data_IF_596240957165
#
_entry.id   IF_596240957165
#
_cell.length_a   1.000
_cell.length_b   1.000
_cell.length_c   1.000
_cell.angle_alpha   90.00
_cell.angle_beta   90.00
_cell.angle_gamma   90.00
#
_symmetry.space_group_name_H-M   'P 1'
#
loop_
_entity.id
_entity.type
_entity.pdbx_description
1 polymer ?
#
# COMPACT_ATOMS: atom_id res chain seq x y z
N UNK A 1 44.48 -14.79 -4.18
CA UNK A 1 43.70 -13.89 -3.97
C UNK A 1 43.67 -12.78 -5.05
N UNK A 2 42.00 -13.47 -5.30
CA UNK A 2 41.41 -13.14 -6.08
C UNK A 2 40.43 -11.28 -5.85
N UNK A 3 40.51 -10.98 -7.66
CA UNK A 3 39.73 -10.03 -7.30
C UNK A 3 38.02 -9.65 -7.61
N UNK A 4 37.39 -10.97 -7.58
CA UNK A 4 36.37 -10.94 -7.57
C UNK A 4 35.51 -10.39 -5.94
N UNK A 5 35.75 -9.85 -5.21
CA UNK A 5 34.94 -9.55 -4.11
C UNK A 5 34.75 -8.49 -4.18
N UNK A 6 35.35 -7.11 -5.33
CA UNK A 6 34.73 -5.21 -5.11
C UNK A 6 33.46 -5.50 -6.04
N UNK A 7 32.75 -5.92 -7.36
CA UNK A 7 31.86 -5.88 -7.74
C UNK A 7 30.52 -6.15 -7.40
N UNK A 8 30.62 -6.87 -5.38
CA UNK A 8 29.41 -6.90 -5.07
C UNK A 8 28.76 -6.07 -4.06
N UNK A 9 29.59 -5.01 -4.10
CA UNK A 9 29.10 -4.11 -3.11
C UNK A 9 29.26 -2.47 -3.79
N UNK A 10 29.00 -1.97 -4.55
CA UNK A 10 29.25 -1.11 -5.54
C UNK A 10 27.71 -1.03 -5.43
N UNK A 11 27.28 -0.20 -4.50
CA UNK A 11 26.04 0.50 -4.03
C UNK A 11 25.98 1.57 -5.11
N UNK A 12 25.06 2.04 -6.13
CA UNK A 12 24.64 3.43 -6.49
C UNK A 12 24.85 4.12 -5.45
N UNK A 13 25.94 5.30 -5.46
CA UNK A 13 25.89 6.25 -4.83
C UNK A 13 24.23 7.19 -4.70
N UNK A 14 24.24 7.59 -3.38
CA UNK A 14 22.88 8.23 -3.10
C UNK A 14 22.68 9.09 -4.01
N UNK A 15 21.64 8.83 -5.26
CA UNK A 15 20.73 9.57 -5.65
C UNK A 15 20.86 11.52 -5.00
N UNK A 16 21.28 12.44 -5.11
CA UNK A 16 21.22 13.71 -4.47
C UNK A 16 19.38 13.84 -3.81
N UNK A 17 19.92 14.31 -3.05
CA UNK A 17 18.25 14.74 -2.29
C UNK A 17 17.53 15.76 -3.33
N UNK A 18 16.90 15.16 -3.54
CA UNK A 18 15.25 16.26 -4.49
C UNK A 18 15.81 17.73 -3.88
N UNK A 19 16.03 18.52 -5.09
CA UNK A 19 16.43 19.81 -4.74
C UNK A 19 15.16 20.50 -3.83
N UNK A 20 15.66 21.10 -2.63
CA UNK A 20 14.84 21.91 -1.84
C UNK A 20 14.86 23.12 -2.38
N UNK A 21 13.38 22.83 -2.16
CA UNK A 21 12.85 24.13 -2.82
C UNK A 21 13.54 25.15 -1.71
N UNK A 22 13.66 26.50 -2.64
CA UNK A 22 13.99 28.06 -1.37
C UNK A 22 13.35 28.16 -0.56
N UNK A 23 13.98 28.08 0.78
CA UNK A 23 12.83 28.88 1.79
C UNK A 23 12.07 29.72 1.66
N UNK A 24 10.65 29.20 2.05
CA UNK A 24 9.68 30.11 2.84
C UNK A 24 9.79 29.86 4.20
N UNK A 25 10.52 30.60 5.10
CA UNK A 25 10.55 31.46 6.27
C UNK A 25 10.65 30.42 7.30
N UNK A 26 12.07 30.66 7.78
CA UNK A 26 12.42 29.83 9.15
C UNK A 26 11.00 30.09 9.84
N UNK A 27 10.00 29.10 9.92
CA UNK A 27 8.93 29.14 10.91
C UNK A 27 9.77 28.56 12.83
N UNK A 28 9.82 28.81 13.60
CA UNK A 28 10.50 28.57 14.84
C UNK A 28 9.78 27.55 15.13
N UNK A 29 11.20 26.43 15.33
CA UNK A 29 10.15 24.93 15.79
C UNK A 29 9.93 25.24 16.92
N UNK A 30 9.00 25.81 17.21
CA UNK A 30 8.90 25.52 18.80
C UNK A 30 8.51 24.26 19.33
N UNK A 31 9.37 24.07 20.82
CA UNK A 31 9.62 23.02 21.11
C UNK A 31 8.59 22.21 21.97
N UNK A 32 8.21 21.23 21.01
CA UNK A 32 7.51 19.93 21.46
C UNK A 32 5.85 19.96 22.60
N UNK A 33 4.89 20.58 21.75
CA UNK A 33 3.60 20.02 22.05
C UNK A 33 3.56 18.74 22.07
N UNK A 34 3.75 18.26 23.93
CA UNK A 34 3.35 17.05 24.23
C UNK A 34 2.79 16.08 23.24
N UNK A 35 2.90 14.64 22.73
CA UNK A 35 2.27 13.88 22.43
C UNK A 35 1.22 13.30 23.22
N UNK A 36 0.37 14.57 23.00
CA UNK A 36 -1.13 13.91 23.21
C UNK A 36 -1.75 12.25 22.80
N UNK A 37 -1.88 11.14 23.50
CA UNK A 37 -1.92 10.26 23.24
C UNK A 37 -3.33 10.14 22.05
N UNK A 38 -3.28 10.44 20.82
CA UNK A 38 -4.05 10.31 19.60
C UNK A 38 -5.40 9.24 19.75
N UNK A 39 -6.41 9.71 19.82
CA UNK A 39 -7.66 9.06 19.99
C UNK A 39 -7.41 7.48 19.07
N UNK A 40 -8.28 6.16 19.59
CA UNK A 40 -8.36 5.44 18.44
C UNK A 40 -9.24 6.13 16.99
N UNK A 41 -9.93 6.76 17.91
CA UNK A 41 -10.84 7.89 16.53
C UNK A 41 -10.47 8.44 15.51
N UNK A 42 -8.96 9.18 15.78
CA UNK A 42 -8.31 9.88 14.85
C UNK A 42 -8.08 8.93 13.94
N UNK A 43 -7.48 7.84 13.88
CA UNK A 43 -6.90 6.86 13.09
C UNK A 43 -8.39 6.74 12.02
N UNK A 44 -9.78 6.06 12.74
CA UNK A 44 -10.99 6.01 12.08
C UNK A 44 -11.20 7.08 10.84
N UNK A 45 -10.94 8.60 11.38
CA UNK A 45 -11.18 9.70 10.41
C UNK A 45 -9.90 10.11 9.51
N UNK A 46 -9.04 8.89 9.39
CA UNK A 46 -8.18 9.17 8.44
C UNK A 46 -8.73 9.23 6.57
N UNK A 47 -9.29 7.92 6.73
CA UNK A 47 -10.42 8.31 5.03
C UNK A 47 -11.28 9.48 4.73
N UNK A 48 -12.09 10.24 5.86
CA UNK A 48 -13.00 11.05 5.76
C UNK A 48 -12.43 12.39 5.66
N UNK A 49 -11.08 12.46 5.30
CA UNK A 49 -10.87 13.73 4.60
C UNK A 49 -11.44 13.82 3.09
N UNK A 50 -11.47 15.09 2.55
CA UNK A 50 -12.10 15.46 1.45
C UNK A 50 -11.36 14.71 0.18
N UNK A 51 -10.41 14.70 0.21
CA UNK A 51 -9.66 13.94 -1.00
C UNK A 51 -9.37 12.20 -0.45
N UNK A 52 -9.52 11.67 0.75
CA UNK A 52 -9.86 10.58 1.08
C UNK A 52 -11.31 9.89 0.25
N UNK A 53 -11.91 10.64 0.76
CA UNK A 53 -13.54 10.51 0.29
C UNK A 53 -14.10 10.51 -1.13
N UNK A 54 -13.40 11.70 -2.06
CA UNK A 54 -13.80 11.42 -3.76
C UNK A 54 -12.75 10.49 -4.23
N UNK A 55 -11.74 10.03 -3.71
CA UNK A 55 -11.04 8.26 -3.90
C UNK A 55 -11.47 7.36 -3.41
N UNK A 56 -12.31 7.10 -2.26
CA UNK A 56 -13.67 6.09 -1.98
C UNK A 56 -14.92 6.49 -2.91
N UNK A 57 -15.15 7.40 -3.75
CA UNK A 57 -16.25 6.97 -4.72
C UNK A 57 -16.17 7.09 -5.76
N UNK A 58 -14.80 7.67 -6.55
CA UNK A 58 -14.06 7.18 -7.63
C UNK A 58 -13.88 5.17 -7.73
N UNK A 59 -12.97 5.07 -7.00
CA UNK A 59 -12.80 3.70 -6.76
C UNK A 59 -14.31 2.79 -6.76
N UNK A 60 -15.09 2.90 -5.87
CA UNK A 60 -16.25 2.41 -5.74
C UNK A 60 -17.23 1.95 -6.93
N UNK A 61 -17.44 3.58 -6.93
CA UNK A 61 -18.32 3.82 -8.32
C UNK A 61 -17.87 4.07 -9.94
N UNK A 62 -17.22 4.02 -10.20
CA UNK A 62 -16.42 4.35 -11.62
C UNK A 62 -16.66 2.67 -12.21
N UNK A 63 -16.08 1.75 -11.54
CA UNK A 63 -16.01 0.22 -11.97
C UNK A 63 -17.20 -0.64 -12.44
N UNK A 64 -18.66 -0.10 -11.49
CA UNK A 64 -20.11 -0.47 -11.67
C UNK A 64 -20.67 0.27 -12.88
N UNK A 65 -20.42 1.58 -13.04
CA UNK A 65 -20.96 2.31 -13.43
C UNK A 65 -20.16 2.21 -15.30
N UNK A 66 -19.31 1.68 -15.09
CA UNK A 66 -18.54 1.28 -16.69
C UNK A 66 -19.06 0.07 -17.28
N UNK A 67 -19.11 -0.93 -15.96
CA UNK A 67 -19.77 -2.34 -16.14
C UNK A 67 -21.74 -1.78 -17.02
N UNK A 68 -22.21 -1.14 -16.59
CA UNK A 68 -23.37 -0.95 -17.02
C UNK A 68 -23.17 0.08 -18.13
N UNK A 69 -22.52 0.73 -18.06
CA UNK A 69 -22.15 1.47 -19.35
C UNK A 69 -21.70 0.60 -20.83
N UNK A 70 -20.49 -0.21 -20.57
CA UNK A 70 -20.46 -1.14 -21.84
C UNK A 70 -21.71 -2.45 -21.56
N UNK A 71 -22.61 -2.66 -20.96
CA UNK A 71 -23.86 -3.26 -20.92
C UNK A 71 -25.33 -2.78 -22.02
N UNK A 72 -25.00 -1.42 -21.76
CA UNK A 72 -25.59 -0.72 -23.05
C UNK A 72 -25.01 -0.13 -24.33
N UNK A 73 -24.39 -1.01 -24.36
CA UNK A 73 -23.11 -0.92 -26.05
C UNK A 73 -23.20 0.37 -26.16
N UNK A 74 -22.93 1.29 -24.87
CA UNK A 74 -23.24 2.71 -25.46
C UNK A 74 -21.58 3.03 -26.12
N UNK A 75 -20.83 2.46 -26.01
CA UNK A 75 -19.44 1.90 -26.88
C UNK A 75 -19.09 0.75 -28.04
N UNK A 76 -19.40 0.56 -29.09
CA UNK A 76 -19.63 -0.68 -29.27
C UNK A 76 -18.30 -0.75 -29.98
N UNK A 77 -17.29 -0.74 -29.46
CA UNK A 77 -16.17 -1.92 -29.44
C UNK A 77 -16.40 -3.13 -28.19
N UNK A 78 -16.49 -4.02 -28.46
CA UNK A 78 -16.19 -5.64 -28.10
C UNK A 78 -14.56 -5.19 -28.01
N UNK A 79 -13.90 -5.20 -26.87
CA UNK A 79 -12.34 -5.18 -27.27
C UNK A 79 -12.18 -4.68 -25.94
N UNK A 80 -10.39 -4.42 -26.21
CA UNK A 80 -9.36 -4.37 -25.14
C UNK A 80 -9.86 -3.11 -23.91
N UNK A 81 -10.31 -2.06 -24.74
CA UNK A 81 -10.82 -0.31 -23.67
C UNK A 81 -11.18 -0.56 -22.59
N UNK A 82 -12.24 -1.55 -22.13
CA UNK A 82 -12.86 -1.76 -20.85
C UNK A 82 -11.84 -2.33 -19.71
N UNK A 83 -11.02 -3.50 -20.12
CA UNK A 83 -9.81 -4.05 -19.81
C UNK A 83 -8.67 -3.07 -19.33
N UNK A 84 -8.14 -2.24 -20.39
CA UNK A 84 -7.10 -1.69 -19.96
C UNK A 84 -7.79 -0.37 -18.95
N UNK A 85 -8.77 -0.18 -19.23
CA UNK A 85 -9.37 1.15 -18.47
C UNK A 85 -9.54 0.80 -16.82
N UNK A 86 -9.98 -0.54 -16.91
CA UNK A 86 -10.11 -0.96 -15.26
C UNK A 86 -8.17 -0.97 -14.86
N UNK A 87 -7.35 -1.56 -15.29
CA UNK A 87 -6.22 -1.55 -15.26
C UNK A 87 -5.59 -0.45 -15.03
N UNK A 88 -5.68 0.74 -16.00
CA UNK A 88 -5.73 1.99 -15.31
C UNK A 88 -5.90 2.47 -14.25
N UNK A 89 -7.02 2.09 -13.83
CA UNK A 89 -8.02 2.54 -12.68
C UNK A 89 -7.26 1.92 -11.37
N UNK A 90 -6.79 0.86 -11.32
CA UNK A 90 -5.96 -0.23 -10.75
C UNK A 90 -4.79 0.43 -10.12
N UNK A 91 -3.82 0.37 -11.19
CA UNK A 91 -2.86 1.03 -11.19
C UNK A 91 -2.43 2.46 -10.34
N UNK A 92 -3.90 3.40 -10.74
CA UNK A 92 -3.73 4.30 -10.25
C UNK A 92 -4.26 4.62 -8.21
N UNK A 93 -4.78 3.56 -8.28
CA UNK A 93 -5.50 2.83 -6.85
C UNK A 93 -4.29 2.79 -6.38
N UNK A 94 -3.33 1.60 -6.72
CA UNK A 94 -1.78 1.57 -6.30
C UNK A 94 -0.80 2.04 -5.75
N UNK A 95 -1.03 3.25 -7.10
CA UNK A 95 -0.09 4.57 -6.58
C UNK A 95 -0.22 5.33 -5.45
N UNK A 96 -1.80 5.79 -5.24
CA UNK A 96 -2.41 6.72 -4.11
C UNK A 96 -2.05 5.96 -2.86
N UNK A 97 -2.25 4.72 -3.07
CA UNK A 97 -2.44 3.91 -1.84
C UNK A 97 -0.87 4.05 -1.42
N UNK A 98 0.60 3.87 -2.32
CA UNK A 98 1.73 4.12 -1.73
C UNK A 98 1.82 5.98 -1.18
N UNK A 99 1.16 6.38 -2.06
CA UNK A 99 1.41 8.10 -1.48
C UNK A 99 0.76 8.14 -0.14
N UNK A 100 -0.28 7.68 0.26
CA UNK A 100 -1.02 7.55 1.55
C UNK A 100 0.17 6.70 2.33
N UNK A 101 1.03 6.07 2.39
CA UNK A 101 1.90 5.08 2.98
C UNK A 101 3.44 6.15 3.31
N UNK A 102 3.51 6.71 2.04
CA UNK A 102 4.78 7.63 2.51
C UNK A 102 3.98 8.89 2.98
N UNK A 103 3.01 9.15 2.92
CA UNK A 103 2.59 10.93 3.97
C UNK A 103 2.33 10.23 5.58
N UNK A 104 1.55 8.99 5.34
CA UNK A 104 1.43 8.50 6.59
C UNK A 104 3.03 8.16 7.52
N UNK A 105 3.60 7.68 6.73
CA UNK A 105 4.87 7.22 7.46
C UNK A 105 5.96 8.45 7.69
N UNK A 106 5.39 9.91 6.52
CA UNK A 106 6.08 10.85 7.29
C UNK A 106 4.95 11.77 8.37
N UNK A 107 4.19 11.32 9.10
CA UNK A 107 3.31 11.91 10.28
C UNK A 107 2.04 12.17 9.58
N UNK A 108 2.10 12.62 8.44
CA UNK A 108 0.67 13.36 8.19
C UNK A 108 -0.40 12.48 8.69
N UNK A 109 -1.92 13.59 9.29
CA UNK A 109 -3.00 12.57 9.83
C UNK A 109 -4.12 12.54 8.82
N UNK A 110 -3.58 12.89 7.41
CA UNK A 110 -4.91 12.75 6.70
C UNK A 110 -4.93 12.24 5.22
N UNK A 111 -5.40 12.10 4.75
CA UNK A 111 -5.24 11.48 3.17
C UNK A 111 -4.77 12.26 2.36
N UNK A 112 -3.88 11.68 1.44
CA UNK A 112 -2.76 12.37 0.44
C UNK A 112 -4.20 13.77 -0.46
N UNK A 113 -3.66 15.01 -0.66
CA UNK A 113 -4.30 15.54 -1.63
C UNK A 113 -4.03 15.28 -2.41
N UNK A 114 -5.03 15.67 -3.24
CA UNK A 114 -5.06 16.09 -5.05
C UNK A 114 -4.59 17.44 -5.72
N UNK A 115 -4.43 18.20 -5.08
CA UNK A 115 -3.93 19.24 -4.82
C UNK A 115 -2.51 19.55 -4.67
N UNK A 116 -1.52 18.34 -4.26
CA UNK A 116 -0.21 18.62 -4.24
C UNK A 116 0.50 18.43 -5.82
N UNK A 117 1.39 19.41 -6.21
CA UNK A 117 1.84 19.72 -7.17
C UNK A 117 2.52 19.08 -8.37
N UNK A 118 2.59 17.53 -7.63
CA UNK A 118 2.51 16.42 -8.91
C UNK A 118 1.32 16.11 -9.79
N UNK A 119 1.44 16.16 -10.85
CA UNK A 119 0.16 15.96 -11.96
C UNK A 119 -0.31 14.43 -11.25
N UNK A 120 -1.15 14.26 -10.24
CA UNK A 120 -1.99 13.18 -10.32
C UNK A 120 -2.37 12.26 -10.99
N UNK A 121 -2.29 12.39 -12.15
CA UNK A 121 -2.20 11.50 -13.40
C UNK A 121 -0.74 11.48 -14.43
N UNK A 122 0.45 11.17 -13.75
CA UNK A 122 1.39 11.37 -13.86
C UNK A 122 1.52 9.04 -14.67
N UNK A 123 1.43 9.21 -15.68
CA UNK A 123 1.52 7.50 -16.70
C UNK A 123 2.84 7.18 -15.49
N UNK A 124 4.11 7.67 -15.76
CA UNK A 124 5.41 7.57 -15.52
C UNK A 124 5.44 7.18 -13.87
N UNK A 125 4.86 8.26 -12.97
CA UNK A 125 5.18 7.92 -11.78
C UNK A 125 4.07 7.04 -11.26
N UNK A 126 2.79 6.39 -11.69
CA UNK A 126 2.05 5.24 -11.94
C UNK A 126 2.97 4.03 -12.15
N UNK A 127 3.66 4.06 -13.21
CA UNK A 127 3.66 2.72 -13.52
C UNK A 127 5.59 2.23 -13.08
N UNK A 128 6.11 3.39 -12.56
CA UNK A 128 7.17 3.38 -11.70
C UNK A 128 6.89 2.71 -10.30
N UNK A 129 5.96 3.14 -9.51
CA UNK A 129 5.26 2.82 -8.16
C UNK A 129 4.94 1.04 -8.25
N UNK A 130 4.20 1.44 -9.54
CA UNK A 130 3.73 -0.42 -9.87
C UNK A 130 4.98 -1.39 -10.40
N UNK A 131 5.61 -0.77 -10.90
CA UNK A 131 7.40 -1.74 -11.34
C UNK A 131 8.02 -2.12 -9.90
N UNK A 132 7.91 -1.11 -8.74
CA UNK A 132 8.35 -1.46 -7.79
C UNK A 132 7.41 -2.20 -6.56
N UNK A 133 6.12 -2.17 -6.72
CA UNK A 133 5.77 -2.43 -5.64
C UNK A 133 4.95 -4.02 -5.87
N UNK A 134 4.66 -4.34 -7.56
CA UNK A 134 4.00 -5.25 -7.94
C UNK A 134 5.01 -6.23 -7.92
N UNK A 135 6.40 -6.44 -7.99
CA UNK A 135 7.38 -7.95 -8.24
C UNK A 135 7.50 -8.28 -6.36
N UNK A 136 7.33 -7.51 -5.82
CA UNK A 136 7.15 -7.72 -4.39
C UNK A 136 6.07 -8.43 -3.84
N UNK A 137 4.68 -8.02 -4.32
CA UNK A 137 3.21 -8.00 -3.86
C UNK A 137 3.41 -9.97 -4.44
N UNK A 138 4.05 -10.17 -6.23
CA UNK A 138 3.56 -11.64 -6.51
C UNK A 138 4.93 -12.47 -5.69
N UNK A 139 5.75 -11.93 -5.77
CA UNK A 139 6.96 -12.89 -4.66
C UNK A 139 6.65 -13.50 -4.11
N UNK A 140 5.49 -12.29 -3.24
CA UNK A 140 5.70 -13.17 -1.37
C UNK A 140 3.75 -13.88 -1.66
N UNK A 141 3.11 -13.33 -2.80
CA UNK A 141 1.46 -14.23 -3.56
C UNK A 141 1.59 -15.11 -4.16
N UNK A 142 2.49 -15.19 -4.82
CA UNK A 142 2.64 -16.74 -6.16
C UNK A 142 2.97 -17.67 -5.51
N UNK A 143 3.60 -18.04 -4.47
CA UNK A 143 3.55 -19.40 -3.64
C UNK A 143 2.30 -19.91 -3.08
N UNK A 144 1.66 -19.20 -2.38
CA UNK A 144 0.44 -19.77 -2.32
C UNK A 144 -0.61 -19.88 -2.95
N UNK A 145 -1.01 -19.23 -4.39
CA UNK A 145 -1.64 -19.05 -5.07
C UNK A 145 -1.70 -20.09 -6.12
N UNK A 146 -0.03 -20.40 -6.30
CA UNK A 146 0.43 -21.38 -7.34
C UNK A 146 -0.09 -22.82 -6.72
N UNK A 147 -0.31 -22.93 -5.35
CA UNK A 147 0.07 -23.82 -4.44
C UNK A 147 -1.70 -24.15 -4.83
N UNK A 148 -2.37 -23.38 -3.79
CA UNK A 148 -4.19 -23.70 -3.91
C UNK A 148 -4.43 -23.93 -5.96
N UNK A 149 -4.08 -23.47 -6.83
CA UNK A 149 -4.56 -23.40 -8.50
C UNK A 149 -3.72 -25.05 -8.82
N UNK A 150 -2.53 -25.40 -8.38
CA UNK A 150 -2.55 -26.49 -8.50
C UNK A 150 -3.13 -28.29 -7.71
N UNK A 151 -3.22 -27.63 -6.30
CA UNK A 151 -3.92 -28.58 -5.25
C UNK A 151 -5.26 -28.44 -5.53
N UNK A 152 -6.21 -27.20 -5.83
CA UNK A 152 -7.56 -26.98 -5.78
C UNK A 152 -7.88 -27.40 -4.30
N UNK A 153 -7.03 -27.29 -3.10
CA UNK A 153 -7.64 -27.64 -1.99
C UNK A 153 -6.82 -27.07 -0.60
N UNK A 154 -7.94 -26.47 0.39
CA UNK A 154 -7.57 -25.91 1.51
C UNK A 154 -6.78 -26.78 2.63
N UNK A 155 -5.59 -27.09 2.32
CA UNK A 155 -5.30 -27.61 3.76
C UNK A 155 -4.30 -26.75 4.38
N UNK A 156 -3.69 -27.44 5.17
CA UNK A 156 -2.48 -26.85 6.60
C UNK A 156 -1.76 -25.90 5.80
N UNK A 157 -1.23 -26.33 4.93
CA UNK A 157 -0.02 -25.76 4.39
C UNK A 157 -0.13 -25.02 3.32
N UNK A 158 -1.22 -24.48 3.06
CA UNK A 158 -1.89 -23.46 2.17
C UNK A 158 -1.99 -22.52 3.24
N UNK A 159 -2.55 -22.66 4.80
CA UNK A 159 -3.07 -21.87 5.06
C UNK A 159 -1.24 -20.92 6.20
N UNK A 160 -0.41 -22.03 6.27
CA UNK A 160 0.54 -21.49 6.73
C UNK A 160 1.52 -21.20 5.92
N UNK A 161 1.52 -21.34 4.48
CA UNK A 161 2.45 -20.20 3.94
C UNK A 161 1.67 -19.06 3.56
N UNK A 162 0.15 -18.91 3.74
CA UNK A 162 -1.06 -17.82 3.66
C UNK A 162 -0.35 -16.80 4.62
N UNK A 163 -0.78 -17.27 6.17
CA UNK A 163 -0.43 -16.80 7.48
C UNK A 163 1.27 -16.25 7.28
N UNK A 164 2.56 -17.07 6.72
CA UNK A 164 3.57 -16.52 6.41
C UNK A 164 3.85 -15.28 5.76
N UNK A 165 3.05 -15.31 4.39
CA UNK A 165 3.34 -14.57 3.26
C UNK A 165 2.34 -13.16 3.98
N UNK A 166 1.52 -13.11 4.47
CA UNK A 166 0.80 -12.12 5.44
C UNK A 166 1.22 -11.16 6.30
N UNK A 167 1.92 -12.62 7.31
CA UNK A 167 2.91 -11.40 8.34
C UNK A 167 4.23 -10.81 7.98
N UNK A 168 4.61 -11.15 6.63
CA UNK A 168 6.10 -10.50 5.86
C UNK A 168 5.71 -9.55 5.23
N UNK A 169 4.20 -9.63 4.00
CA UNK A 169 4.16 -8.42 3.58
C UNK A 169 4.13 -7.10 4.03
N UNK A 170 3.67 -6.85 5.09
CA UNK A 170 3.08 -5.46 5.86
C UNK A 170 4.80 -4.59 5.59
N UNK A 171 6.28 -5.69 6.15
CA UNK A 171 7.36 -4.66 6.38
C UNK A 171 7.69 -5.04 5.61
N UNK A 172 7.46 -5.76 4.36
CA UNK A 172 8.09 -6.13 3.03
C UNK A 172 7.69 -4.52 2.16
N UNK A 173 6.13 -4.44 2.29
CA UNK A 173 5.70 -3.14 1.56
C UNK A 173 6.10 -2.16 2.15
N UNK A 174 6.37 -1.95 3.34
CA UNK A 174 6.91 -0.47 3.91
C UNK A 174 8.76 -0.76 3.28
N UNK A 175 9.45 -1.54 3.73
CA UNK A 175 10.60 -1.24 2.71
C UNK A 175 10.78 -0.74 1.06
N UNK A 176 10.16 -1.43 0.69
CA UNK A 176 10.26 -1.53 -0.66
C UNK A 176 9.64 0.20 -1.08
N UNK A 177 8.46 0.43 -0.35
CA UNK A 177 7.79 1.81 -0.28
C UNK A 177 9.15 3.01 -0.19
N UNK A 178 10.11 2.40 1.18
CA UNK A 178 10.66 3.58 1.90
C UNK A 178 11.89 3.52 0.71
N UNK A 179 12.65 2.27 0.16
CA UNK A 179 14.32 2.15 -0.35
C UNK A 179 13.53 2.74 -2.16
N UNK A 180 12.26 3.22 -2.79
CA UNK A 180 11.83 3.08 -4.02
C UNK A 180 12.55 1.95 -4.70
N UNK A 181 12.99 0.98 -4.09
CA UNK A 181 13.26 -0.41 -4.62
C UNK A 181 12.92 -2.00 -4.33
N UNK A 182 13.45 -2.76 -5.27
CA UNK A 182 13.16 -4.40 -4.70
C UNK A 182 14.07 -5.08 -3.91
N UNK A 183 15.29 -4.07 -3.44
CA UNK A 183 16.19 -4.29 -2.59
C UNK A 183 15.92 -4.36 -1.33
N UNK A 184 14.48 -3.35 -0.82
CA UNK A 184 13.92 -3.44 0.36
C UNK A 184 13.39 -4.68 0.48
N UNK A 185 12.74 -5.70 -0.39
CA UNK A 185 12.10 -6.87 0.24
C UNK A 185 13.19 -7.91 0.21
N UNK A 186 14.30 -7.54 0.58
CA UNK A 186 15.95 -8.33 0.78
C UNK A 186 15.37 -9.04 2.61
N UNK A 187 15.25 -10.42 2.61
CA UNK A 187 15.21 -10.90 3.78
C UNK A 187 15.85 -11.22 4.82
N UNK A 188 17.24 -10.69 4.89
CA UNK A 188 18.11 -10.25 5.49
C UNK A 188 17.94 -8.60 6.27
N UNK A 189 16.97 -8.14 5.48
CA UNK A 189 16.68 -6.40 5.91
C UNK A 189 15.66 -6.68 6.77
N UNK A 190 14.75 -7.66 6.45
CA UNK A 190 13.03 -7.54 6.59
C UNK A 190 13.31 -8.40 8.45
N UNK A 191 13.56 -9.30 8.18
CA UNK A 191 13.81 -10.46 9.09
C UNK A 191 14.62 -9.53 10.80
N UNK A 192 15.54 -9.13 10.35
CA UNK A 192 16.23 -8.23 11.80
C UNK A 192 15.45 -7.13 11.76
N UNK A 193 14.70 -6.40 10.96
CA UNK A 193 13.81 -5.30 11.37
C UNK A 193 12.33 -6.03 12.03
N UNK A 194 11.78 -7.24 11.60
CA UNK A 194 10.72 -7.41 12.45
C UNK A 194 11.19 -8.16 13.64
N UNK A 195 12.03 -8.58 13.92
CA UNK A 195 12.72 -9.05 15.76
C UNK A 195 13.01 -7.68 15.63
N UNK A 196 13.28 -6.96 15.76
CA UNK A 196 13.62 -5.50 16.64
C UNK A 196 11.89 -4.81 16.79
N UNK A 197 10.83 -5.11 15.97
CA UNK A 197 9.47 -4.90 16.53
C UNK A 197 8.63 -5.63 16.77
N UNK A 198 9.27 -7.01 17.09
CA UNK A 198 8.44 -8.02 17.18
C UNK A 198 7.05 -7.55 17.75
N UNK A 199 6.91 -7.27 19.42
CA UNK A 199 5.46 -7.06 20.19
C UNK A 199 4.67 -5.88 19.31
N UNK A 200 5.00 -4.57 18.87
CA UNK A 200 4.02 -4.25 18.44
C UNK A 200 3.72 -4.11 16.94
N UNK A 201 4.40 -5.34 16.45
CA UNK A 201 4.33 -5.54 14.95
C UNK A 201 3.04 -6.75 14.89
N UNK A 202 3.70 -7.42 15.80
CA UNK A 202 2.30 -8.64 16.10
C UNK A 202 1.01 -7.92 16.22
N UNK A 203 0.97 -7.15 16.70
CA UNK A 203 -0.32 -6.32 16.73
C UNK A 203 -0.82 -6.01 15.75
N UNK A 204 -0.16 -5.23 14.93
CA UNK A 204 -0.26 -4.31 14.11
C UNK A 204 -0.91 -5.70 12.91
N UNK A 205 0.06 -6.02 12.81
CA UNK A 205 -0.41 -7.51 11.97
C UNK A 205 -1.86 -8.27 12.22
N UNK A 206 -2.12 -8.11 13.29
CA UNK A 206 -3.41 -9.12 14.13
C UNK A 206 -4.32 -8.18 13.72
N UNK A 207 -3.96 -6.71 13.52
CA UNK A 207 -5.48 -5.91 13.07
C UNK A 207 -5.89 -5.81 11.65
N UNK A 208 -4.83 -5.98 11.10
CA UNK A 208 -4.18 -6.24 9.19
C UNK A 208 -5.24 -7.28 8.98
N UNK A 209 -4.67 -8.60 9.48
CA UNK A 209 -5.87 -9.67 9.36
C UNK A 209 -7.61 -9.37 9.54
N UNK A 210 -7.52 -8.55 10.55
CA UNK A 210 -8.89 -8.57 10.97
C UNK A 210 -9.64 -7.81 10.26
N UNK A 211 -8.78 -6.58 9.99
CA UNK A 211 -9.26 -5.51 8.24
C UNK A 211 -9.52 -6.45 7.54
N UNK A 212 -8.61 -7.08 7.08
CA UNK A 212 -8.30 -8.23 5.35
C UNK A 212 -9.71 -9.27 5.87
N UNK A 213 -10.18 -10.41 6.59
CA UNK A 213 -11.31 -11.03 7.06
C UNK A 213 -12.42 -10.21 6.93
N UNK A 214 -12.31 -8.99 7.27
CA UNK A 214 -13.50 -8.08 6.92
C UNK A 214 -13.81 -7.85 5.87
N UNK A 215 -13.02 -7.32 4.90
CA UNK A 215 -13.01 -6.86 3.35
C UNK A 215 -13.11 -8.31 2.97
N UNK A 216 -12.44 -9.55 2.96
CA UNK A 216 -13.33 -10.88 2.61
C UNK A 216 -14.41 -11.25 2.76
N UNK A 217 -15.06 -10.93 4.12
CA UNK A 217 -16.88 -10.84 4.39
C UNK A 217 -17.48 -10.17 3.43
N UNK A 218 -16.95 -8.84 3.44
CA UNK A 218 -17.83 -7.75 2.32
C UNK A 218 -17.61 -8.24 0.86
N UNK A 219 -16.74 -8.72 0.42
CA UNK A 219 -16.20 -9.44 -0.75
C UNK A 219 -17.52 -10.46 -1.17
N UNK A 220 -17.58 -11.36 -0.27
CA UNK A 220 -18.39 -12.38 -0.16
C UNK A 220 -19.89 -12.33 -0.46
N UNK A 221 -20.03 -10.88 0.67
CA UNK A 221 -21.71 -10.17 0.89
C UNK A 221 -22.01 -9.89 -0.71
N UNK A 222 -20.52 -9.21 -1.41
CA UNK A 222 -21.12 -8.49 -2.37
C UNK A 222 -21.78 -9.29 -3.73
N UNK A 223 -21.39 -10.52 -3.74
CA UNK A 223 -21.84 -11.95 -4.46
C UNK A 223 -23.02 -12.06 -4.86
N UNK A 224 -24.32 -10.75 -3.98
CA UNK A 224 -25.64 -10.95 -3.69
C UNK A 224 -25.94 -10.17 -5.16
N UNK A 225 -26.86 -9.84 -5.63
CA UNK A 225 -27.74 -9.24 -6.85
C UNK A 225 -27.47 -7.66 -6.02
N UNK A 226 -26.99 -6.58 -6.29
CA UNK A 226 -26.60 -4.97 -5.83
C UNK A 226 -25.58 -5.06 -4.76
N UNK A 227 -24.95 -6.49 -4.08
CA UNK A 227 -24.24 -6.17 -3.05
C UNK A 227 -22.47 -5.35 -3.26
N UNK A 228 -22.39 -5.76 -5.00
CA UNK A 228 -21.48 -5.11 -5.38
C UNK A 228 -21.55 -3.16 -4.78
N UNK A 229 -22.16 -2.75 -5.00
CA UNK A 229 -22.75 -1.35 -4.92
C UNK A 229 -22.22 -0.95 -3.52
N UNK A 230 -22.92 -1.62 -2.41
CA UNK A 230 -23.23 -1.15 -1.36
C UNK A 230 -21.87 -1.92 -0.30
N UNK A 231 -21.13 -2.76 -0.71
CA UNK A 231 -19.96 -3.24 0.28
C UNK A 231 -18.38 -3.02 -0.63
N UNK A 232 -18.36 -2.05 -2.08
CA UNK A 232 -17.48 -1.11 -2.34
C UNK A 232 -16.64 -0.35 -1.81
N UNK A 233 -17.61 0.93 -1.37
CA UNK A 233 -16.73 2.08 -0.43
C UNK A 233 -16.34 1.37 1.08
N UNK A 234 -17.14 0.33 1.60
CA UNK A 234 -15.93 -0.07 2.79
C UNK A 234 -15.02 -0.81 2.42
N UNK A 235 -15.07 -1.31 1.44
CA UNK A 235 -13.50 -2.08 0.64
C UNK A 235 -12.34 -1.18 0.73
N UNK A 236 -12.81 -0.36 -0.23
CA UNK A 236 -11.83 0.77 -0.21
C UNK A 236 -11.65 1.82 1.19
N UNK A 237 -12.50 2.18 1.96
CA UNK A 237 -12.30 2.01 3.06
C UNK A 237 -11.66 1.81 3.93
N UNK A 238 -11.58 0.61 3.72
CA UNK A 238 -10.72 -1.09 4.79
C UNK A 238 -9.15 -0.54 4.28
N UNK A 239 -8.83 -0.58 3.24
CA UNK A 239 -7.36 -0.35 1.88
C UNK A 239 -6.71 0.84 2.47
N UNK A 240 -7.48 1.93 2.56
CA UNK A 240 -6.66 3.40 2.98
C UNK A 240 -6.76 3.43 4.50
N UNK A 241 -6.99 2.66 5.31
CA UNK A 241 -7.33 2.32 6.79
C UNK A 241 -5.75 1.59 6.97
N UNK A 242 -5.68 0.39 6.28
CA UNK A 242 -4.53 -0.65 5.86
C UNK A 242 -3.69 -0.25 6.33
N UNK A 243 -3.62 1.16 4.80
CA UNK A 243 -2.25 1.80 4.28
C UNK A 243 -1.75 2.65 5.46
N UNK A 244 -3.08 3.50 6.22
CA UNK A 244 -2.69 4.62 6.99
C UNK A 244 -1.83 3.88 8.46
N UNK A 245 -2.20 3.14 8.78
CA UNK A 245 -2.10 2.09 9.79
C UNK A 245 -0.50 1.45 9.69
N UNK A 246 -0.30 1.22 8.67
CA UNK A 246 0.85 0.70 7.87
C UNK A 246 2.28 1.81 8.74
N UNK A 247 1.67 2.76 7.92
CA UNK A 247 2.43 4.15 7.57
C UNK A 247 2.92 4.59 8.49
N UNK A 248 2.10 4.69 9.68
CA UNK A 248 1.83 5.07 10.78
C UNK A 248 2.76 4.24 12.08
N UNK A 249 2.78 2.93 11.55
CA UNK A 249 3.35 1.93 12.32
C UNK A 249 5.29 2.52 11.69
N UNK A 250 5.40 2.37 10.41
CA UNK A 250 6.98 3.08 10.59
C UNK A 250 7.15 4.16 11.22
N UNK A 251 6.25 5.42 10.93
CA UNK A 251 6.43 6.45 11.27
C UNK A 251 7.22 6.56 13.20
N UNK A 252 6.48 5.81 13.71
CA UNK A 252 6.36 5.45 15.04
C UNK A 252 7.88 4.66 15.30
N UNK A 253 8.53 3.42 14.56
CA UNK A 253 9.17 3.15 14.33
C UNK A 253 10.31 2.71 13.65
N UNK A 254 10.24 3.36 12.96
CA UNK A 254 11.57 4.25 12.02
C UNK A 254 12.98 3.99 12.67
N UNK A 255 13.32 4.55 14.33
CA UNK A 255 14.31 4.66 14.73
C UNK A 255 14.82 3.32 15.11
N UNK A 256 14.06 1.97 15.22
CA UNK A 256 14.48 0.57 15.21
C UNK A 256 14.56 -0.41 14.33
N UNK A 257 14.03 0.30 13.14
CA UNK A 257 13.77 -0.71 11.74
C UNK A 257 15.58 -0.56 11.27
N UNK A 258 15.92 0.30 11.73
CA UNK A 258 17.70 0.45 11.14
C UNK A 258 18.03 -0.18 9.71
N UNK A 259 16.91 0.88 8.86
CA UNK A 259 17.22 1.03 7.42
C UNK A 259 18.56 1.73 6.70
N UNK A 260 18.85 2.37 8.10
CA UNK A 260 19.95 3.76 7.26
C UNK A 260 20.95 3.43 7.82
N UNK A 261 21.94 2.14 7.93
CA UNK A 261 23.08 2.00 8.36
C UNK A 261 24.06 2.38 7.41
#
# INVERSE_FOLDING_TARGET
MSPLHEALFDLPRKSAPLVAQPNTAADEMTPSDEETPRSALDLLFYPISVSGVIHVLIFSLLPPLWAQAAKLQFWMSPGIGPLLWLVLLDLYLVYYLSMCLSGSAQGQTRAADISSASSPLSVDASLSTFQTIFPAVVLIGAAPIAYFVIRERVDWILILWTAAAGFLFPMILLAVNDFDSLRGANPFLVVPSIISVLGPYCGLVFVLYVLTALTGGLMYLSCRPGGTWLARPPIIYILLLQTHLLGRFYWRYQGRLRWGA
#
